data_IF_076806495750
#
_entry.id   IF_076806495750
#
_cell.length_a   1.000
_cell.length_b   1.000
_cell.length_c   1.000
_cell.angle_alpha   90.00
_cell.angle_beta   90.00
_cell.angle_gamma   90.00
#
_symmetry.space_group_name_H-M   'P 1'
#
loop_
_entity.id
_entity.type
_entity.pdbx_description
1 polymer ?
#
# COMPACT_ATOMS: atom_id res chain seq x y z
N UNK A 1 4.50 -15.10 -4.25
CA UNK A 1 5.53 -15.55 -3.06
C UNK A 1 5.24 -13.79 -2.13
N UNK A 2 4.24 -13.13 -2.41
CA UNK A 2 3.68 -12.27 -1.75
C UNK A 2 2.54 -12.60 -0.65
N UNK A 3 2.24 -13.84 -1.34
CA UNK A 3 1.07 -14.54 -0.30
C UNK A 3 1.39 -15.02 0.86
N UNK A 4 2.94 -15.95 0.73
CA UNK A 4 3.52 -16.32 1.99
C UNK A 4 4.16 -15.37 3.01
N UNK A 5 4.45 -14.06 2.68
CA UNK A 5 4.96 -12.74 3.10
C UNK A 5 3.48 -11.88 3.94
N UNK A 6 2.37 -12.70 3.72
CA UNK A 6 1.14 -11.89 4.47
C UNK A 6 0.46 -12.26 5.56
N UNK A 7 0.81 -14.02 5.67
CA UNK A 7 0.47 -14.93 6.10
C UNK A 7 -0.67 -14.94 5.90
N UNK A 8 -2.02 -15.81 7.55
CA UNK A 8 -3.36 -15.68 7.06
C UNK A 8 -4.27 -14.61 7.04
N UNK A 9 -4.39 -13.80 5.67
CA UNK A 9 -5.12 -13.08 5.67
C UNK A 9 -6.78 -13.14 6.35
N UNK A 10 -7.20 -14.14 6.88
CA UNK A 10 -8.39 -14.17 7.42
C UNK A 10 -7.90 -13.60 8.91
N UNK A 11 -6.86 -13.54 9.42
CA UNK A 11 -6.97 -13.48 10.87
C UNK A 11 -7.05 -11.50 11.29
N UNK A 12 -6.69 -10.99 10.02
CA UNK A 12 -6.67 -9.75 10.14
C UNK A 12 -7.40 -8.75 9.21
N UNK A 13 -7.51 -7.55 9.35
CA UNK A 13 -7.95 -6.48 8.01
C UNK A 13 -6.77 -5.79 7.62
N UNK A 14 -6.41 -6.34 6.41
CA UNK A 14 -5.26 -5.78 5.46
C UNK A 14 -5.91 -3.98 5.52
N UNK A 15 -4.54 -3.18 5.23
CA UNK A 15 -5.03 -1.77 4.57
C UNK A 15 -5.70 -1.33 3.03
N UNK A 16 -4.92 -3.01 2.41
CA UNK A 16 -6.01 -2.78 1.24
C UNK A 16 -7.20 -3.25 0.93
N UNK A 17 -7.67 -3.95 2.28
CA UNK A 17 -9.14 -4.49 2.41
C UNK A 17 -9.90 -3.03 2.54
N UNK A 18 -9.71 -1.42 2.97
CA UNK A 18 -10.42 -0.65 2.73
C UNK A 18 -10.62 0.24 1.63
N UNK A 19 -11.73 1.19 1.84
CA UNK A 19 -11.97 2.16 0.72
C UNK A 19 -12.76 1.20 -0.82
N UNK A 20 -12.42 -0.09 -0.86
CA UNK A 20 -13.31 -1.72 -1.45
C UNK A 20 -14.43 -1.42 -1.26
N UNK A 21 -15.39 -2.66 -1.97
CA UNK A 21 -16.39 -3.63 -1.82
C UNK A 21 -15.80 -4.07 -0.41
N UNK A 22 -16.93 -4.05 0.75
CA UNK A 22 -16.67 -4.85 1.80
C UNK A 22 -16.82 -6.19 1.64
N UNK A 23 -17.98 -6.46 0.91
CA UNK A 23 -18.38 -8.14 1.13
C UNK A 23 -17.37 -8.30 -0.51
N UNK A 24 -16.39 -8.03 -0.81
CA UNK A 24 -15.58 -8.53 -1.74
C UNK A 24 -14.56 -9.18 -1.29
N UNK A 25 -14.01 -7.84 0.14
CA UNK A 25 -12.74 -8.50 1.20
C UNK A 25 -13.04 -9.40 1.64
N UNK A 26 -14.22 -9.48 2.50
CA UNK A 26 -15.11 -10.76 3.08
C UNK A 26 -15.24 -12.04 2.15
N UNK A 27 -15.33 -11.77 1.65
CA UNK A 27 -15.47 -13.31 0.31
C UNK A 27 -13.94 -13.85 0.03
N UNK A 28 -13.27 -12.85 -0.29
CA UNK A 28 -11.85 -13.47 -0.45
C UNK A 28 -11.35 -13.08 0.63
N UNK A 29 -11.27 -13.35 1.51
CA UNK A 29 -10.86 -14.04 3.22
C UNK A 29 -11.44 -15.53 3.57
N UNK A 30 -12.49 -16.00 3.05
CA UNK A 30 -13.13 -17.08 3.32
C UNK A 30 -13.11 -17.79 1.85
N UNK A 31 -12.94 -17.74 1.16
CA UNK A 31 -12.79 -18.34 -0.38
C UNK A 31 -11.38 -18.40 -1.19
N UNK A 32 -10.77 -19.25 -0.92
CA UNK A 32 -9.49 -19.38 -2.25
C UNK A 32 -9.54 -19.35 -3.43
N UNK A 33 -9.39 -18.24 -4.26
CA UNK A 33 -9.64 -17.60 -5.18
C UNK A 33 -8.22 -18.18 -6.26
N UNK A 34 -8.46 -18.96 -7.24
CA UNK A 34 -7.74 -19.79 -8.28
C UNK A 34 -7.70 -18.39 -9.28
N UNK A 35 -6.89 -18.10 -9.53
CA UNK A 35 -6.92 -16.27 -10.57
C UNK A 35 -6.44 -17.04 -12.04
N UNK A 36 -6.94 -16.57 -13.21
CA UNK A 36 -6.26 -16.97 -14.22
C UNK A 36 -5.14 -16.09 -14.63
N UNK A 37 -4.60 -16.97 -16.08
CA UNK A 37 -3.29 -15.95 -16.19
C UNK A 37 -3.21 -14.37 -16.60
N UNK A 38 -4.53 -14.15 -17.35
CA UNK A 38 -4.64 -12.30 -17.28
C UNK A 38 -4.99 -11.71 -15.80
N UNK A 39 -5.02 -12.35 -14.94
CA UNK A 39 -5.10 -11.94 -13.55
C UNK A 39 -3.90 -11.88 -13.14
N UNK A 40 -2.93 -12.88 -13.36
CA UNK A 40 -1.80 -13.04 -13.11
C UNK A 40 -0.70 -11.89 -13.48
N UNK A 41 -0.75 -11.75 -15.10
CA UNK A 41 -0.32 -10.77 -15.51
C UNK A 41 -0.82 -9.18 -15.17
N UNK A 42 -1.86 -8.99 -14.65
CA UNK A 42 -2.28 -7.76 -13.93
C UNK A 42 -1.64 -7.22 -12.45
N UNK A 43 -1.12 -8.74 -12.19
CA UNK A 43 -0.29 -8.79 -10.45
C UNK A 43 0.81 -8.53 -11.13
N UNK A 44 1.44 -8.92 -12.16
CA UNK A 44 3.24 -8.41 -12.44
C UNK A 44 3.23 -7.33 -13.10
N UNK A 45 2.02 -6.04 -13.21
CA UNK A 45 2.41 -5.26 -13.29
C UNK A 45 2.65 -4.60 -12.32
N UNK A 46 1.56 -4.55 -11.33
CA UNK A 46 1.87 -3.59 -9.91
C UNK A 46 2.99 -4.17 -9.84
N UNK A 47 3.77 -5.43 -9.68
CA UNK A 47 4.90 -5.41 -9.27
C UNK A 47 6.23 -4.62 -9.91
N UNK A 48 5.76 -4.62 -11.52
CA UNK A 48 7.08 -3.62 -12.02
C UNK A 48 6.37 -2.45 -11.88
N UNK A 49 5.60 -1.78 -11.28
CA UNK A 49 5.51 -0.46 -10.88
C UNK A 49 5.80 -0.20 -9.62
N UNK A 50 5.95 -0.93 -8.53
CA UNK A 50 6.91 -1.06 -7.52
C UNK A 50 8.41 -1.27 -7.60
N UNK A 51 8.87 -1.70 -8.75
CA UNK A 51 10.00 -1.85 -8.76
C UNK A 51 10.92 -0.56 -9.38
N UNK A 52 9.50 -0.21 -10.49
CA UNK A 52 10.49 0.91 -10.79
C UNK A 52 10.57 2.05 -9.60
N UNK A 53 9.52 1.91 -9.09
CA UNK A 53 9.35 3.12 -7.85
C UNK A 53 10.36 2.76 -6.64
N UNK A 54 10.89 1.93 -6.63
CA UNK A 54 11.96 1.60 -5.70
C UNK A 54 13.68 1.89 -6.20
N UNK A 55 13.55 1.79 -7.81
CA UNK A 55 14.53 2.56 -8.55
C UNK A 55 14.78 4.39 -8.42
N UNK A 56 13.21 4.89 -8.34
CA UNK A 56 13.38 5.92 -8.39
C UNK A 56 13.57 6.95 -7.08
N UNK A 57 13.56 5.43 -5.84
CA UNK A 57 13.62 6.36 -4.03
C UNK A 57 15.14 5.87 -4.29
N UNK A 58 16.27 5.22 -5.12
CA UNK A 58 17.72 4.98 -5.21
C UNK A 58 18.48 6.17 -4.09
N UNK A 59 19.18 5.91 -3.29
CA UNK A 59 20.01 6.79 -2.45
C UNK A 59 19.16 7.56 -1.37
N UNK A 60 17.97 7.54 -1.50
CA UNK A 60 17.29 7.51 -0.05
C UNK A 60 17.21 6.53 0.98
N UNK A 61 17.31 7.03 2.56
CA UNK A 61 16.98 6.09 3.82
C UNK A 61 16.18 5.56 3.72
N UNK A 62 15.73 4.85 2.30
CA UNK A 62 14.68 3.74 2.02
C UNK A 62 14.36 2.81 2.80
N UNK A 63 13.21 2.01 3.15
CA UNK A 63 12.99 1.02 4.34
C UNK A 63 11.68 0.41 3.01
N UNK A 64 11.84 -1.16 2.63
CA UNK A 64 11.20 -1.53 2.01
C UNK A 64 9.97 -2.80 2.63
N UNK A 65 8.30 -2.81 2.07
CA UNK A 65 8.34 -3.85 3.24
C UNK A 65 7.91 -3.75 4.64
N UNK A 66 7.33 -2.61 4.55
CA UNK A 66 7.60 -2.10 6.38
C UNK A 66 5.87 -2.65 7.41
N UNK A 67 6.04 -3.54 7.71
CA UNK A 67 4.65 -4.20 8.50
C UNK A 67 4.61 -3.00 9.78
N UNK A 68 3.19 -2.18 9.58
CA UNK A 68 2.55 -1.67 10.91
C UNK A 68 1.68 -2.69 11.31
N UNK A 69 1.11 -2.46 12.67
CA UNK A 69 0.03 -3.22 13.58
C UNK A 69 -0.78 -2.03 14.13
N UNK A 70 -1.94 -2.31 13.91
CA UNK A 70 -2.88 -2.00 15.06
C UNK A 70 -4.16 -2.34 15.44
N UNK A 71 -4.90 -1.96 15.86
CA UNK A 71 -6.06 -2.91 16.50
C UNK A 71 -7.29 -2.14 16.28
N UNK A 72 -8.50 -2.66 16.04
CA UNK A 72 -9.75 -1.84 15.62
C UNK A 72 -10.50 -1.57 17.16
N UNK A 73 -11.91 -0.79 17.67
CA UNK A 73 -12.12 -0.76 18.57
C UNK A 73 -12.34 -2.13 19.12
N UNK A 74 -12.93 -2.92 18.76
CA UNK A 74 -13.26 -3.94 18.98
C UNK A 74 -12.21 -5.21 19.13
N UNK A 75 -10.58 -4.78 19.41
CA UNK A 75 -9.70 -5.34 19.30
C UNK A 75 -8.61 -6.10 18.13
N UNK A 76 -9.97 -5.78 17.15
CA UNK A 76 -9.57 -7.00 15.82
C UNK A 76 -8.10 -6.57 15.25
N UNK A 77 -7.25 -7.16 14.81
CA UNK A 77 -5.92 -6.83 14.31
C UNK A 77 -6.26 -6.13 13.10
N UNK A 78 -5.37 -5.03 13.00
CA UNK A 78 -5.40 -4.30 11.52
C UNK A 78 -4.16 -4.45 11.03
N UNK A 79 -3.58 -4.28 10.07
CA UNK A 79 -2.18 -4.28 9.20
C UNK A 79 -1.89 -3.50 8.08
N UNK A 80 -1.10 -3.26 7.54
CA UNK A 80 -0.44 -2.99 6.69
C UNK A 80 0.96 -3.14 6.17
N UNK A 81 1.10 -3.48 5.05
CA UNK A 81 2.41 -3.56 4.56
C UNK A 81 2.81 -2.79 3.57
N UNK A 82 3.82 -1.67 3.97
CA UNK A 82 3.69 -0.41 3.29
C UNK A 82 5.14 -0.40 2.34
N UNK A 83 4.97 -0.49 1.11
CA UNK A 83 5.98 -1.06 0.22
C UNK A 83 7.25 0.05 0.09
N UNK A 84 6.65 1.50 0.26
CA UNK A 84 8.44 2.46 0.72
C UNK A 84 7.93 3.01 2.14
N UNK A 85 9.07 3.15 2.77
CA UNK A 85 9.02 4.28 3.81
C UNK A 85 10.28 4.58 3.95
N UNK A 86 10.31 6.15 3.67
CA UNK A 86 11.59 7.09 3.82
C UNK A 86 11.74 7.65 4.62
N UNK A 87 12.92 7.61 5.61
CA UNK A 87 12.76 7.86 6.95
C UNK A 87 14.01 8.73 7.17
N UNK A 88 13.90 10.37 7.12
CA UNK A 88 14.79 11.89 7.63
C UNK A 88 14.91 11.54 8.50
N UNK A 89 14.77 11.12 9.30
CA UNK A 89 14.57 11.35 10.92
C UNK A 89 13.41 11.87 11.56
N UNK A 90 13.36 13.23 11.46
CA UNK A 90 11.94 13.86 12.08
C UNK A 90 11.51 13.99 10.88
N UNK A 91 11.18 13.67 9.22
CA UNK A 91 10.01 13.57 8.91
C UNK A 91 10.30 11.85 8.13
N UNK A 92 9.03 11.33 8.08
CA UNK A 92 8.92 10.08 7.34
C UNK A 92 7.99 10.15 6.35
N UNK A 93 8.31 9.61 5.06
CA UNK A 93 7.10 9.47 4.16
C UNK A 93 6.92 8.09 3.47
N UNK A 94 5.70 8.14 3.49
CA UNK A 94 4.98 6.65 2.88
C UNK A 94 4.62 6.72 1.77
N UNK A 95 5.34 6.06 0.53
CA UNK A 95 4.80 6.00 -0.80
C UNK A 95 4.31 4.92 -1.55
N UNK A 96 3.20 4.57 -1.88
CA UNK A 96 2.63 4.03 -2.52
C UNK A 96 2.42 3.83 -3.42
N UNK A 97 2.80 2.87 -4.10
CA UNK A 97 3.03 2.33 -5.80
C UNK A 97 1.82 1.51 -6.75
N UNK A 98 1.24 2.38 -7.65
CA UNK A 98 -0.11 2.06 -8.13
C UNK A 98 0.07 2.04 -9.73
N UNK A 99 -0.36 1.04 -10.13
CA UNK A 99 -0.19 0.76 -11.96
C UNK A 99 -2.06 0.97 -12.30
N UNK A 100 -1.66 2.25 -13.07
CA UNK A 100 -2.65 2.02 -13.78
C UNK A 100 -2.48 2.04 -15.43
N UNK A 101 -3.82 1.97 -16.22
CA UNK A 101 -3.84 1.40 -17.85
C UNK A 101 -3.69 3.00 -18.25
N UNK A 102 -4.09 4.26 -17.75
CA UNK A 102 -4.60 5.35 -18.35
C UNK A 102 -3.95 6.45 -17.54
N UNK A 103 -3.49 7.79 -17.76
CA UNK A 103 -3.61 8.61 -17.12
C UNK A 103 -4.84 9.06 -16.25
N UNK A 104 -4.44 9.35 -15.10
CA UNK A 104 -5.65 9.84 -13.95
C UNK A 104 -5.35 11.12 -13.56
N UNK A 105 -6.22 12.26 -13.06
CA UNK A 105 -6.08 13.81 -12.42
C UNK A 105 -6.01 13.43 -11.48
N UNK A 106 -6.76 12.08 -10.53
CA UNK A 106 -7.42 12.65 -9.36
C UNK A 106 -7.00 10.89 -8.84
N UNK A 107 -6.40 11.11 -7.31
CA UNK A 107 -6.34 9.21 -6.88
C UNK A 107 -7.35 8.66 -6.93
N UNK A 108 -7.77 7.39 -6.82
CA UNK A 108 -8.96 6.80 -6.45
C UNK A 108 -8.99 6.83 -5.06
N UNK A 109 -10.07 7.00 -4.26
CA UNK A 109 -10.29 7.19 -3.18
C UNK A 109 -10.16 5.76 -2.10
N UNK A 110 -9.79 4.98 -2.92
CA UNK A 110 -9.59 3.48 -2.25
C UNK A 110 -7.88 3.18 -1.92
N UNK A 111 -7.12 4.20 -2.91
CA UNK A 111 -6.01 4.49 -2.82
C UNK A 111 -5.98 5.58 -1.66
N UNK A 112 -6.21 6.65 -1.46
CA UNK A 112 -5.99 7.89 -0.51
C UNK A 112 -6.53 7.08 1.00
N UNK A 113 -7.61 6.02 0.83
CA UNK A 113 -7.64 5.56 2.26
C UNK A 113 -6.89 4.56 2.61
N UNK A 114 -6.44 3.52 1.59
CA UNK A 114 -5.80 2.90 1.68
C UNK A 114 -3.72 3.64 2.69
N UNK A 115 -3.72 4.46 1.98
CA UNK A 115 -2.32 5.25 2.25
C UNK A 115 -2.57 5.93 3.66
N UNK A 116 -3.47 6.39 3.85
CA UNK A 116 -4.18 7.31 5.17
C UNK A 116 -3.97 6.49 6.39
N UNK A 117 -4.94 4.75 5.94
CA UNK A 117 -4.34 4.09 7.21
C UNK A 117 -3.14 3.64 7.60
N UNK A 118 -2.35 3.50 6.47
CA UNK A 118 -0.78 3.02 6.88
C UNK A 118 0.01 4.48 7.23
N UNK A 119 -0.80 5.77 7.42
CA UNK A 119 0.34 6.44 7.93
C UNK A 119 -0.43 7.05 9.34
N UNK A 120 -1.78 6.37 9.15
CA UNK A 120 -2.16 6.33 11.19
C UNK A 120 -1.36 5.21 11.66
N UNK A 121 -1.41 3.70 11.11
CA UNK A 121 -0.87 2.80 11.25
C UNK A 121 0.85 2.86 12.18
N UNK A 122 1.32 3.83 11.18
CA UNK A 122 2.95 3.97 11.06
C UNK A 122 3.12 4.93 12.36
N UNK A 123 2.34 5.94 12.40
CA UNK A 123 2.46 6.90 13.30
C UNK A 123 1.81 6.44 14.92
N UNK A 124 1.58 5.01 14.78
CA UNK A 124 1.14 3.91 16.33
C UNK A 124 2.15 3.55 16.76
N UNK A 125 3.24 3.37 15.70
CA UNK A 125 4.29 2.56 15.64
C UNK A 125 5.58 3.83 16.65
N UNK A 126 6.01 2.70 17.48
CA UNK A 126 7.22 2.77 18.72
C UNK A 126 8.03 3.87 18.23
N UNK A 127 8.39 3.45 17.03
CA UNK A 127 9.49 3.75 15.76
C UNK A 127 9.58 5.45 15.64
N UNK A 128 8.19 5.84 15.38
CA UNK A 128 7.68 6.63 14.37
C UNK A 128 6.87 7.74 15.04
N UNK A 129 6.40 7.40 16.13
CA UNK A 129 5.24 8.48 17.08
C UNK A 129 5.52 9.70 16.88
N UNK A 130 6.55 9.81 16.77
CA UNK A 130 7.24 11.67 17.44
C UNK A 130 8.04 11.67 16.07
N UNK A 131 7.54 11.32 14.98
CA UNK A 131 7.80 11.67 13.96
C UNK A 131 6.96 12.58 12.90
N UNK A 132 7.07 13.18 11.78
CA UNK A 132 6.15 13.60 10.78
C UNK A 132 5.48 12.97 9.80
N UNK A 133 4.73 12.36 9.50
CA UNK A 133 4.31 11.40 8.49
C UNK A 133 3.34 12.25 7.59
N UNK A 134 4.27 12.15 6.46
CA UNK A 134 3.84 12.27 4.68
C UNK A 134 3.60 10.87 4.04
N UNK A 135 1.94 10.79 3.30
CA UNK A 135 2.13 10.29 2.31
C UNK A 135 1.36 10.16 0.77
N UNK A 136 2.14 9.43 0.10
CA UNK A 136 2.09 10.23 -1.54
C UNK A 136 1.93 8.69 -2.16
N UNK A 137 1.28 8.72 -3.22
CA UNK A 137 0.74 8.04 -4.08
C UNK A 137 1.70 8.10 -5.39
N UNK A 138 2.01 7.07 -6.35
CA UNK A 138 2.59 7.10 -7.34
C UNK A 138 1.68 6.58 -8.50
N UNK A 139 1.06 7.05 -8.98
CA UNK A 139 0.65 6.34 -9.88
C UNK A 139 1.07 5.77 -11.46
N UNK A 140 1.60 4.79 -11.69
CA UNK A 140 2.21 5.03 -12.78
C UNK A 140 1.79 4.14 -14.44
N UNK A 141 1.71 4.24 -15.56
CA UNK A 141 1.55 3.10 -16.68
C UNK A 141 2.49 3.11 -17.03
N UNK A 142 2.77 2.07 -16.79
CA UNK A 142 4.26 1.21 -17.37
C UNK A 142 3.97 1.16 -18.99
N UNK A 143 3.13 0.78 -19.54
CA UNK A 143 2.72 0.91 -21.16
C UNK A 143 3.52 2.15 -21.89
N UNK A 144 2.82 3.58 -21.23
CA UNK A 144 2.74 5.07 -21.81
C UNK A 144 4.56 5.33 -21.00
N UNK A 145 4.42 5.09 -20.00
CA UNK A 145 5.64 5.48 -19.11
C UNK A 145 5.31 6.93 -18.43
N UNK A 146 3.58 7.24 -18.42
CA UNK A 146 3.32 8.16 -17.87
C UNK A 146 3.25 7.55 -16.47
N UNK A 147 3.55 9.03 -15.42
CA UNK A 147 3.47 8.89 -14.21
C UNK A 147 2.77 10.08 -13.60
N UNK A 148 2.00 10.20 -12.23
CA UNK A 148 1.51 11.38 -11.50
C UNK A 148 1.65 10.68 -9.95
N UNK A 149 2.59 12.04 -9.25
CA UNK A 149 2.63 11.66 -8.17
C UNK A 149 1.53 12.33 -7.34
N UNK A 150 0.76 11.81 -5.88
CA UNK A 150 -0.58 12.15 -5.26
C UNK A 150 -0.15 12.33 -3.73
N UNK A 151 -0.39 13.76 -2.97
CA UNK A 151 -0.20 13.87 -2.18
C UNK A 151 -1.50 13.03 -1.01
N UNK A 152 -1.79 11.93 -0.34
CA UNK A 152 -2.61 11.79 0.97
C UNK A 152 -2.32 12.54 1.69
N UNK A 153 -3.39 13.68 2.05
CA UNK A 153 -3.47 13.90 3.38
C UNK A 153 -4.37 13.43 4.52
N UNK A 154 -4.09 13.39 6.06
CA UNK A 154 -5.28 13.01 6.84
C UNK A 154 -6.50 14.13 7.10
#
# INVERSE_FOLDING_TARGET
>A
HTVSSLGDRSTYIGASDIGGCLRSSYLGKKQKVDYDISQHIVFERGHLSEGIVAKMLEGTPLKTQVEAIGKADNGFPIKAHIDFVVDFGKEVVIVEAKSTSNPIEQPYDSWVLQTQLQMWLLKNNKDYNRKTIRGYIIAIDVNSGWYKTFGATC
#
